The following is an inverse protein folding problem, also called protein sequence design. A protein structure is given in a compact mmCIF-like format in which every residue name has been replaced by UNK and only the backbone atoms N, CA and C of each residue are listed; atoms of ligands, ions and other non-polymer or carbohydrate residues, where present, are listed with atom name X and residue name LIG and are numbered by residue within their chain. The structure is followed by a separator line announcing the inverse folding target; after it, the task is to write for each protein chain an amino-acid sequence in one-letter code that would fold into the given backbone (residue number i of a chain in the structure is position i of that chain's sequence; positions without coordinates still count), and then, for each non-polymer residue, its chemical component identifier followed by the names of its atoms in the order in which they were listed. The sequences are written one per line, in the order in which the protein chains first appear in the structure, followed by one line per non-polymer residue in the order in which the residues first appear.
data_IF_574108576876
#
_entry.id   IF_574108576876
#
_cell.length_a   1.000
_cell.length_b   1.000
_cell.length_c   1.000
_cell.angle_alpha   90.00
_cell.angle_beta   90.00
_cell.angle_gamma   90.00
#
_symmetry.space_group_name_H-M   'P 1'
#
loop_
_entity.id
_entity.type
_entity.pdbx_description
1 polymer ?
#
# COMPACT_ATOMS: atom_id res chain seq x y z
N UNK A 1 -0.22 -17.12 -22.67
CA UNK A 1 0.56 -16.21 -23.25
C UNK A 1 0.04 -14.75 -23.76
N UNK A 2 1.98 -14.37 -23.91
CA UNK A 2 1.62 -12.73 -23.87
C UNK A 2 0.63 -11.92 -24.73
N UNK A 3 -0.94 -11.62 -24.38
CA UNK A 3 -1.26 -10.25 -25.28
C UNK A 3 -1.24 -9.27 -25.13
N UNK A 4 0.27 -8.89 -26.23
CA UNK A 4 0.64 -7.24 -26.08
C UNK A 4 -1.17 -6.56 -26.49
N UNK A 5 -1.09 -6.13 -25.39
CA UNK A 5 -2.69 -4.85 -25.13
C UNK A 5 -2.00 -3.75 -26.29
N UNK A 6 -2.75 -3.73 -27.84
CA UNK A 6 -2.37 -2.80 -28.67
C UNK A 6 -3.10 -2.00 -28.74
N UNK A 7 -2.68 -0.49 -28.64
CA UNK A 7 -3.25 0.43 -28.25
C UNK A 7 -4.03 1.15 -29.20
N UNK A 8 -5.17 1.74 -29.02
CA UNK A 8 -6.26 2.02 -30.23
C UNK A 8 -5.58 3.42 -30.80
N UNK A 9 -4.69 4.17 -29.87
CA UNK A 9 -4.63 5.24 -30.67
C UNK A 9 -2.84 5.66 -29.85
N UNK A 10 -1.57 5.79 -30.67
CA UNK A 10 -0.47 6.25 -30.19
C UNK A 10 -0.41 7.10 -30.71
N UNK A 11 -0.19 8.57 -30.04
CA UNK A 11 0.43 9.81 -30.76
C UNK A 11 1.62 10.67 -29.78
N UNK A 12 2.40 11.64 -29.84
CA UNK A 12 3.33 12.58 -29.73
C UNK A 12 2.31 14.01 -29.70
N UNK A 13 1.92 14.48 -28.51
CA UNK A 13 1.27 15.87 -28.68
C UNK A 13 1.80 16.78 -28.00
N UNK A 14 1.79 17.39 -27.96
CA UNK A 14 2.41 19.14 -27.56
C UNK A 14 2.16 19.42 -25.85
N UNK A 15 2.26 19.83 -25.05
CA UNK A 15 1.59 19.92 -23.51
C UNK A 15 0.21 20.97 -23.93
N UNK A 16 0.52 21.83 -24.56
CA UNK A 16 -1.12 22.39 -24.92
C UNK A 16 -2.02 21.87 -25.29
N UNK A 17 -1.55 20.81 -26.59
CA UNK A 17 -3.04 19.84 -26.97
C UNK A 17 -2.95 18.62 -25.87
N UNK A 18 -1.91 17.88 -24.78
CA UNK A 18 -2.56 17.49 -23.82
C UNK A 18 -3.98 18.24 -23.06
N UNK A 19 -3.53 19.44 -22.93
CA UNK A 19 -4.14 19.94 -21.94
C UNK A 19 -5.41 21.02 -22.13
N UNK A 20 -5.26 20.90 -23.43
CA UNK A 20 -6.62 21.52 -24.33
C UNK A 20 -7.68 19.94 -24.83
N UNK A 21 -7.17 18.73 -23.93
CA UNK A 21 -7.50 17.81 -25.09
C UNK A 21 -8.81 17.59 -24.16
N UNK A 22 -10.01 17.52 -25.25
CA UNK A 22 -11.58 16.77 -24.72
C UNK A 22 -11.79 15.93 -23.76
N UNK A 23 -12.70 16.46 -22.90
CA UNK A 23 -12.94 15.31 -21.80
C UNK A 23 -12.18 14.53 -20.89
N UNK A 24 -11.06 15.39 -20.99
CA UNK A 24 -9.17 14.68 -20.11
C UNK A 24 -10.03 14.80 -18.54
N UNK A 25 -10.07 13.78 -17.87
CA UNK A 25 -10.46 13.56 -16.46
C UNK A 25 -9.17 13.29 -15.60
N UNK A 26 -9.11 13.48 -14.47
CA UNK A 26 -8.43 12.86 -13.72
C UNK A 26 -9.15 11.74 -12.73
N UNK A 27 -8.90 10.74 -12.98
CA UNK A 27 -10.00 9.40 -12.23
C UNK A 27 -9.95 9.78 -11.04
N UNK A 28 -11.01 9.38 -9.74
CA UNK A 28 -11.21 9.54 -8.71
C UNK A 28 -10.11 8.46 -7.66
N UNK A 29 -10.01 7.21 -8.88
CA UNK A 29 -9.53 6.29 -7.93
C UNK A 29 -7.80 6.28 -8.19
N UNK A 30 -7.54 7.56 -9.08
CA UNK A 30 -5.94 7.96 -9.03
C UNK A 30 -5.25 8.19 -7.48
N UNK A 31 -4.10 8.40 -7.44
CA UNK A 31 -3.65 8.62 -6.33
C UNK A 31 -3.28 9.79 -6.05
N UNK A 32 -3.41 10.63 -4.74
CA UNK A 32 -3.04 11.58 -4.47
C UNK A 32 -1.78 12.03 -5.28
N UNK A 33 -1.81 13.88 -5.04
CA UNK A 33 -0.66 14.65 -5.52
C UNK A 33 0.17 14.37 -4.94
N UNK A 34 1.64 13.70 -5.01
CA UNK A 34 2.43 13.61 -3.88
C UNK A 34 3.96 14.24 -4.66
N UNK A 35 4.09 14.53 -5.87
CA UNK A 35 4.84 15.43 -6.01
C UNK A 35 5.57 16.74 -5.23
N UNK A 36 6.49 17.05 -4.64
CA UNK A 36 6.92 18.39 -3.77
C UNK A 36 7.98 18.61 -4.81
N UNK A 37 8.37 19.96 -3.97
CA UNK A 37 9.03 21.42 -4.80
C UNK A 37 10.40 20.62 -5.62
N UNK A 38 10.84 19.90 -4.96
CA UNK A 38 11.95 19.30 -5.27
C UNK A 38 11.46 18.58 -7.00
N UNK A 39 10.58 17.66 -6.92
CA UNK A 39 10.02 17.54 -8.29
C UNK A 39 9.62 18.25 -9.07
N UNK A 40 9.12 19.67 -8.94
CA UNK A 40 8.61 20.55 -9.54
C UNK A 40 10.02 21.27 -10.33
N UNK A 41 11.14 21.59 -9.20
CA UNK A 41 12.37 21.97 -9.75
C UNK A 41 13.18 21.10 -10.49
N UNK A 42 13.29 20.02 -10.20
CA UNK A 42 13.98 19.23 -11.42
C UNK A 42 12.79 19.13 -12.79
N UNK A 43 11.76 19.41 -12.84
CA UNK A 43 11.10 18.95 -14.05
C UNK A 43 11.51 20.42 -14.99
N UNK A 44 11.16 22.04 -14.61
CA UNK A 44 11.61 23.12 -15.02
C UNK A 44 13.19 22.96 -15.00
N UNK A 45 14.30 22.71 -14.16
CA UNK A 45 14.91 22.24 -14.63
C UNK A 45 15.54 21.66 -15.67
N UNK A 46 14.90 20.42 -15.77
CA UNK A 46 14.83 20.00 -17.24
C UNK A 46 14.69 20.47 -18.50
N UNK A 47 13.01 21.26 -18.31
CA UNK A 47 12.76 22.23 -19.53
C UNK A 47 13.81 22.85 -20.16
N UNK A 48 14.70 24.09 -18.88
CA UNK A 48 15.52 25.12 -19.35
C UNK A 48 16.61 24.24 -19.97
N UNK A 49 16.84 22.73 -19.53
CA UNK A 49 18.19 22.60 -20.61
C UNK A 49 17.95 22.11 -21.79
N UNK A 50 16.85 21.99 -21.81
CA UNK A 50 16.57 21.15 -23.57
C UNK A 50 15.98 22.48 -24.47
N UNK A 51 16.01 23.58 -23.91
CA UNK A 51 15.40 24.64 -24.68
C UNK A 51 15.60 25.27 -25.79
N UNK A 52 17.02 24.39 -26.15
CA UNK A 52 17.31 24.93 -27.46
C UNK A 52 17.55 23.63 -28.36
N UNK A 53 16.86 22.62 -27.83
CA UNK A 53 16.47 21.44 -28.36
C UNK A 53 15.25 21.68 -29.64
N UNK A 54 14.96 20.90 -30.52
CA UNK A 54 13.64 20.83 -31.51
C UNK A 54 12.29 20.44 -30.60
N UNK A 55 12.35 19.32 -29.32
CA UNK A 55 11.47 19.16 -29.00
C UNK A 55 11.67 18.58 -27.61
N UNK A 56 11.32 18.56 -26.72
CA UNK A 56 11.73 17.44 -25.54
C UNK A 56 10.63 16.57 -24.95
N UNK A 57 11.03 15.65 -24.56
CA UNK A 57 9.89 14.19 -24.14
C UNK A 57 9.73 14.55 -22.41
N UNK A 58 8.50 14.55 -21.90
CA UNK A 58 8.22 14.69 -21.16
C UNK A 58 7.57 13.43 -20.44
N UNK A 59 8.12 12.35 -21.10
CA UNK A 59 7.54 11.15 -21.13
C UNK A 59 5.97 10.37 -21.43
N UNK A 60 5.77 9.46 -20.69
CA UNK A 60 4.38 8.76 -21.44
C UNK A 60 3.25 9.08 -20.25
N UNK A 61 2.09 9.26 -21.20
CA UNK A 61 1.09 9.58 -20.51
C UNK A 61 0.06 8.27 -21.27
N UNK A 62 -0.44 7.36 -19.99
CA UNK A 62 -1.51 6.57 -20.37
C UNK A 62 -2.94 7.16 -20.17
N UNK A 63 -3.93 6.63 -21.18
CA UNK A 63 -5.65 6.93 -20.83
C UNK A 63 -6.37 5.71 -20.79
N UNK A 64 -7.18 5.33 -20.62
CA UNK A 64 -8.88 4.85 -20.46
C UNK A 64 -9.34 5.85 -21.12
N UNK A 65 -10.37 4.91 -21.93
CA UNK A 65 -11.17 6.07 -22.51
C UNK A 65 -12.92 5.07 -22.38
N UNK A 66 -13.62 5.78 -21.33
CA UNK A 66 -14.76 5.38 -21.04
C UNK A 66 -15.87 6.33 -21.42
N UNK A 67 -16.94 5.81 -22.05
CA UNK A 67 -17.84 6.66 -22.35
C UNK A 67 -18.00 8.15 -22.79
N UNK A 68 -16.53 8.21 -23.69
CA UNK A 68 -16.25 9.84 -24.18
C UNK A 68 -15.18 10.34 -22.96
N UNK A 69 -14.98 9.91 -21.86
CA UNK A 69 -14.00 10.43 -20.81
C UNK A 69 -12.48 9.90 -21.24
N UNK A 70 -11.39 10.80 -21.45
CA UNK A 70 -10.37 10.49 -20.99
C UNK A 70 -9.55 10.40 -19.63
N UNK A 71 -9.83 9.23 -19.14
CA UNK A 71 -9.37 9.06 -17.99
C UNK A 71 -7.98 8.93 -18.04
N UNK A 72 -7.12 9.68 -17.18
CA UNK A 72 -5.66 9.38 -17.37
C UNK A 72 -4.75 7.73 -16.48
N UNK A 73 -4.70 7.23 -16.71
CA UNK A 73 -3.91 6.34 -16.04
C UNK A 73 -2.57 6.22 -15.36
N UNK A 74 -1.62 6.63 -16.51
CA UNK A 74 -0.42 7.13 -16.06
C UNK A 74 -0.01 8.28 -16.34
N UNK A 75 1.22 9.16 -15.66
CA UNK A 75 1.27 10.42 -16.41
C UNK A 75 0.53 11.59 -15.56
N UNK A 76 0.12 11.48 -14.53
CA UNK A 76 -0.94 12.32 -13.23
C UNK A 76 -0.69 13.52 -12.47
N UNK A 77 0.73 12.90 -12.08
CA UNK A 77 1.36 13.60 -11.44
C UNK A 77 2.10 14.98 -12.25
N UNK A 78 2.52 14.54 -13.26
CA UNK A 78 3.24 15.30 -14.62
C UNK A 78 2.17 16.73 -15.00
N UNK A 79 0.81 15.47 -15.24
CA UNK A 79 -0.23 16.46 -15.92
C UNK A 79 -0.82 17.59 -15.05
N UNK A 80 -0.49 17.22 -13.39
CA UNK A 80 -1.08 17.94 -12.56
C UNK A 80 0.29 19.22 -12.11
N UNK A 81 0.87 18.71 -12.68
CA UNK A 81 2.39 20.10 -12.08
C UNK A 81 1.89 21.07 -13.83
N UNK A 82 2.34 20.38 -14.96
CA UNK A 82 2.09 21.37 -16.01
C UNK A 82 0.74 21.75 -15.97
N UNK A 83 -0.41 21.40 -15.38
CA UNK A 83 -2.12 22.36 -15.27
C UNK A 83 -1.29 23.60 -14.30
N UNK A 84 -0.58 23.34 -12.99
CA UNK A 84 -0.26 24.72 -12.26
C UNK A 84 0.52 25.29 -12.98
N UNK A 85 1.51 25.05 -13.66
CA UNK A 85 2.50 25.71 -14.29
C UNK A 85 1.05 26.85 -15.62
N UNK A 86 0.74 26.34 -16.53
CA UNK A 86 -0.21 27.13 -16.97
C UNK A 86 -1.26 27.80 -16.38
N UNK A 87 -1.78 27.12 -15.67
CA UNK A 87 -2.40 28.31 -14.37
C UNK A 87 -1.60 29.49 -13.62
N UNK A 88 -0.52 29.48 -13.57
CA UNK A 88 0.43 30.24 -13.24
C UNK A 88 0.86 31.24 -13.71
N UNK A 89 0.96 30.87 -15.91
CA UNK A 89 1.64 31.93 -16.86
C UNK A 89 -0.05 32.63 -17.06
N UNK A 90 -1.18 32.06 -16.95
CA UNK A 90 -2.33 32.41 -17.54
C UNK A 90 -2.60 33.54 -16.02
N UNK A 91 -2.24 33.53 -14.96
CA UNK A 91 -2.60 34.58 -13.66
C UNK A 91 -1.27 35.73 -13.71
N UNK A 92 0.04 35.32 -14.29
CA UNK A 92 0.91 36.21 -13.29
C UNK A 92 1.86 36.63 -14.69
N UNK A 93 1.58 36.31 -15.74
CA UNK A 93 2.22 36.35 -17.24
C UNK A 93 1.53 36.83 -18.26
N UNK A 94 0.32 36.39 -18.48
CA UNK A 94 -0.78 36.60 -19.55
C UNK A 94 -0.81 37.93 -20.15
N UNK A 95 -0.90 38.60 -19.17
CA UNK A 95 -1.46 40.50 -19.59
C UNK A 95 -0.15 41.57 -19.83
N UNK A 96 1.05 40.68 -19.48
CA UNK A 96 2.65 41.39 -19.40
C UNK A 96 3.02 40.67 -21.04
N UNK A 97 2.56 39.40 -21.65
CA UNK A 97 3.37 39.21 -22.65
C UNK A 97 2.81 39.83 -24.13
N UNK A 98 3.85 40.35 -25.09
CA UNK A 98 4.06 41.10 -26.18
C UNK A 98 3.66 39.79 -27.49
N UNK A 99 4.00 38.97 -27.34
CA UNK A 99 3.37 37.62 -27.97
C UNK A 99 1.69 37.36 -28.19
N UNK A 100 0.88 37.68 -29.11
CA UNK A 100 -0.40 37.39 -29.61
C UNK A 100 -0.81 36.14 -29.76
N UNK A 101 0.12 35.74 -30.23
CA UNK A 101 -0.51 34.22 -30.38
C UNK A 101 0.27 33.28 -29.04
N UNK A 102 0.83 33.61 -28.15
CA UNK A 102 0.91 33.02 -26.80
C UNK A 102 -0.40 33.17 -25.76
N UNK A 103 -0.49 34.45 -25.69
CA UNK A 103 -1.92 34.79 -25.25
C UNK A 103 -3.06 33.97 -25.87
N UNK A 104 -3.28 33.80 -27.32
CA UNK A 104 -4.54 33.13 -27.37
C UNK A 104 -4.45 31.87 -27.26
N UNK A 105 -3.33 31.37 -27.25
CA UNK A 105 -3.03 30.03 -26.79
C UNK A 105 -3.10 29.41 -24.82
N UNK A 106 -2.89 30.69 -24.01
CA UNK A 106 -3.35 30.86 -22.48
C UNK A 106 -5.07 30.68 -22.54
N UNK A 107 -5.38 31.64 -23.23
CA UNK A 107 -6.91 32.08 -23.34
C UNK A 107 -7.72 30.71 -23.82
N UNK A 108 -7.28 29.82 -24.50
CA UNK A 108 -7.64 28.71 -24.87
C UNK A 108 -7.63 27.51 -23.70
N UNK A 109 -6.37 27.47 -23.34
CA UNK A 109 -6.59 26.57 -22.04
C UNK A 109 -6.56 26.94 -20.92
N UNK A 110 -7.55 28.33 -20.75
CA UNK A 110 -8.19 28.73 -19.36
C UNK A 110 -9.62 27.82 -19.86
N UNK A 111 -9.93 28.39 -21.02
CA UNK A 111 -11.39 27.48 -21.18
C UNK A 111 -11.54 26.11 -21.22
N UNK A 112 -10.64 25.18 -21.89
CA UNK A 112 -10.94 23.69 -22.24
C UNK A 112 -10.11 22.97 -21.06
N UNK A 113 -8.73 23.55 -20.34
CA UNK A 113 -8.06 22.78 -19.40
C UNK A 113 -9.15 22.59 -18.05
N UNK A 114 -9.21 21.44 -17.62
CA UNK A 114 -9.96 20.56 -16.76
C UNK A 114 -9.50 21.23 -15.98
N UNK A 115 -10.86 21.18 -14.79
CA UNK A 115 -9.95 22.04 -13.22
C UNK A 115 -10.73 20.95 -12.22
N UNK A 116 -9.46 20.01 -11.70
CA UNK A 116 -9.69 18.73 -11.23
C UNK A 116 -10.02 19.03 -9.68
N UNK A 117 -11.19 18.32 -8.94
CA UNK A 117 -11.08 18.52 -7.51
C UNK A 117 -10.46 17.76 -6.75
N UNK A 118 -9.68 18.30 -6.01
CA UNK A 118 -8.98 17.20 -4.70
C UNK A 118 -9.15 17.07 -3.77
N UNK A 119 -9.66 16.01 -2.74
CA UNK A 119 -9.96 15.74 -1.44
C UNK A 119 -9.02 15.43 -0.68
N UNK A 120 -8.12 15.19 -0.86
CA UNK A 120 -6.72 14.47 0.33
C UNK A 120 -6.16 15.72 0.18
N UNK A 121 -5.91 15.80 1.68
CA UNK A 121 -5.38 16.95 2.36
C UNK A 121 -3.78 17.04 1.74
N UNK A 122 -3.07 15.75 1.75
CA UNK A 122 -1.58 15.80 1.27
C UNK A 122 -1.57 16.79 -0.15
N UNK A 123 -2.76 16.05 -0.75
CA UNK A 123 -2.59 16.69 -2.47
C UNK A 123 -3.04 17.79 -1.95
N UNK A 124 -3.59 18.92 -1.35
CA UNK A 124 -3.78 20.21 -1.46
C UNK A 124 -2.55 20.86 -0.61
N UNK A 125 -2.04 20.45 0.47
CA UNK A 125 -0.80 20.63 0.84
C UNK A 125 0.48 21.13 -0.38
N UNK A 126 0.45 19.93 -0.68
CA UNK A 126 1.76 19.77 -2.14
C UNK A 126 1.05 20.52 -3.06
N UNK A 127 -0.06 20.89 -4.21
CA UNK A 127 -0.48 21.86 -4.94
C UNK A 127 -0.56 23.24 -4.44
N UNK A 128 -0.58 23.44 -3.52
CA UNK A 128 -0.41 24.74 -2.81
C UNK A 128 0.90 25.48 -2.78
N UNK A 129 1.87 24.21 -2.03
CA UNK A 129 3.61 24.58 -2.03
C UNK A 129 4.25 24.44 -3.39
N UNK A 130 3.86 23.51 -4.59
CA UNK A 130 4.04 23.47 -5.44
C UNK A 130 3.52 24.51 -6.85
N UNK A 131 2.62 25.12 -6.57
CA UNK A 131 2.10 26.25 -7.15
C UNK A 131 2.85 27.63 -6.65
N UNK A 132 3.27 27.71 -5.79
CA UNK A 132 4.15 28.73 -5.04
C UNK A 132 5.52 28.79 -5.56
N UNK A 133 6.16 27.28 -5.52
CA UNK A 133 7.06 27.12 -6.19
C UNK A 133 7.53 27.34 -7.99
N UNK A 134 6.34 27.13 -8.62
CA UNK A 134 5.61 27.35 -10.04
C UNK A 134 5.99 29.19 -10.16
N UNK A 135 4.89 29.31 -9.47
CA UNK A 135 5.11 30.82 -9.52
C UNK A 135 6.39 31.57 -9.44
N UNK A 136 6.75 30.79 -8.57
CA UNK A 136 8.32 31.76 -8.56
C UNK A 136 9.37 31.28 -9.17
N UNK A 137 9.12 30.54 -10.31
CA UNK A 137 10.12 30.28 -11.20
C UNK A 137 9.60 30.86 -12.70
N UNK A 138 8.06 31.02 -13.05
CA UNK A 138 7.54 31.99 -13.99
C UNK A 138 7.55 33.15 -13.91
N UNK A 139 7.49 33.72 -12.58
CA UNK A 139 7.74 35.21 -12.47
C UNK A 139 9.21 35.62 -12.64
N UNK A 140 10.26 35.44 -12.79
CA UNK A 140 12.11 34.88 -12.71
C UNK A 140 11.76 35.97 -14.60
N UNK A 141 12.87 36.93 -14.41
CA UNK A 141 13.14 37.20 -15.86
C UNK A 141 13.84 36.67 -16.87
N UNK A 142 14.59 35.61 -16.50
CA UNK A 142 14.83 34.25 -17.36
C UNK A 142 14.32 33.53 -17.56
N UNK A 143 12.78 33.54 -17.50
CA UNK A 143 11.47 32.78 -17.60
C UNK A 143 10.81 33.93 -18.72
N UNK A 144 11.45 33.57 -19.82
CA UNK A 144 11.21 34.55 -21.34
C UNK A 144 9.58 33.93 -22.01
N UNK A 145 9.08 34.98 -22.94
CA UNK A 145 8.15 34.46 -24.39
C UNK A 145 8.75 33.01 -24.67
N UNK A 146 10.16 33.00 -25.27
CA UNK A 146 10.47 31.67 -25.78
C UNK A 146 10.70 30.59 -24.81
N UNK A 147 11.16 30.44 -23.93
CA UNK A 147 10.97 29.55 -22.83
C UNK A 147 8.94 28.98 -22.56
N UNK A 148 8.26 30.22 -22.40
CA UNK A 148 6.84 30.05 -22.87
C UNK A 148 6.60 29.17 -23.57
N UNK A 149 6.77 29.37 -24.72
CA UNK A 149 6.78 29.04 -26.58
C UNK A 149 7.12 27.34 -26.02
N UNK A 150 8.12 27.39 -25.35
CA UNK A 150 8.62 25.72 -25.81
C UNK A 150 8.22 24.88 -24.68
N UNK A 151 7.86 25.37 -23.28
CA UNK A 151 6.88 24.94 -22.23
C UNK A 151 5.44 24.21 -22.74
N UNK A 152 4.56 25.19 -24.10
CA UNK A 152 3.81 24.78 -24.84
C UNK A 152 4.13 23.82 -25.93
N UNK A 153 4.48 24.45 -27.04
CA UNK A 153 4.91 23.76 -27.70
C UNK A 153 5.95 22.94 -28.30
N UNK A 154 6.85 22.90 -27.48
CA UNK A 154 7.70 21.70 -28.01
C UNK A 154 8.06 21.16 -26.60
N UNK A 155 7.89 20.74 -25.86
CA UNK A 155 7.45 19.90 -24.82
C UNK A 155 6.74 18.86 -25.08
N UNK A 156 6.26 18.10 -25.21
CA UNK A 156 5.74 16.66 -25.44
C UNK A 156 5.76 15.51 -24.69
N UNK A 157 4.69 14.87 -25.08
CA UNK A 157 4.22 13.20 -23.91
C UNK A 157 4.07 12.50 -25.20
N UNK A 158 4.31 11.34 -25.03
CA UNK A 158 3.97 10.42 -25.94
C UNK A 158 2.55 9.47 -25.20
N UNK A 159 1.68 9.68 -25.82
CA UNK A 159 0.00 9.08 -25.32
C UNK A 159 -0.37 7.61 -25.95
N UNK A 160 -1.07 7.19 -24.97
CA UNK A 160 -1.48 5.62 -25.13
C UNK A 160 -2.98 5.98 -24.79
N UNK A 161 -3.59 5.40 -26.08
CA UNK A 161 -5.25 5.62 -25.44
C UNK A 161 -6.29 4.13 -25.58
N UNK A 162 -6.46 3.54 -24.38
CA UNK A 162 -6.76 2.07 -24.35
C UNK A 162 -8.33 2.26 -24.11
N UNK A 163 -9.42 1.32 -24.66
CA UNK A 163 -10.62 1.07 -24.20
C UNK A 163 -11.19 0.61 -22.45
N UNK A 164 -10.31 -0.73 -22.83
CA UNK A 164 -9.93 -1.12 -21.72
C UNK A 164 -9.28 -1.25 -20.54
N UNK A 165 -10.10 -0.95 -19.56
CA UNK A 165 -9.41 -0.35 -18.05
C UNK A 165 -8.23 -1.40 -17.56
N UNK A 166 -8.01 -2.40 -17.81
CA UNK A 166 -7.73 -3.84 -17.27
C UNK A 166 -6.18 -3.67 -18.29
N UNK A 167 -6.01 -3.13 -19.73
CA UNK A 167 -5.33 -3.77 -20.85
C UNK A 167 -4.07 -2.11 -20.41
N UNK A 168 -4.89 -0.96 -19.52
CA UNK A 168 -4.17 0.55 -19.64
C UNK A 168 -3.73 0.20 -18.50
N UNK A 169 -4.13 -0.72 -16.84
CA UNK A 169 -3.41 -0.69 -16.07
C UNK A 169 -2.37 -1.62 -16.14
N UNK A 170 -2.38 -2.33 -17.26
CA UNK A 170 -1.25 -3.80 -17.46
C UNK A 170 -0.27 -2.96 -18.19
N UNK A 171 -0.87 -1.70 -19.16
CA UNK A 171 0.04 -1.38 -19.84
C UNK A 171 1.29 -0.53 -19.30
N UNK A 172 0.57 0.35 -17.97
CA UNK A 172 0.94 1.02 -16.98
C UNK A 172 1.88 0.44 -15.86
N UNK A 173 1.55 -1.12 -15.55
CA UNK A 173 2.70 -1.81 -14.67
C UNK A 173 3.98 -2.03 -15.65
N UNK A 174 3.72 -2.35 -16.96
CA UNK A 174 4.80 -2.59 -18.05
C UNK A 174 5.83 -1.67 -18.52
N UNK A 175 5.41 -0.01 -18.28
CA UNK A 175 5.73 0.81 -18.42
C UNK A 175 6.66 1.12 -17.04
N UNK A 176 6.09 1.20 -16.20
CA UNK A 176 7.27 1.54 -14.77
C UNK A 176 7.54 0.07 -14.35
N UNK A 177 7.87 -0.73 -14.48
CA UNK A 177 9.05 -1.69 -14.23
C UNK A 177 10.45 -1.60 -15.03
N UNK A 178 10.27 -0.26 -15.97
CA UNK A 178 11.78 0.15 -16.93
C UNK A 178 11.83 1.64 -15.86
N UNK A 179 10.74 2.33 -15.37
CA UNK A 179 11.13 3.53 -14.38
C UNK A 179 11.28 3.80 -13.15
N UNK A 180 11.13 4.67 -12.22
CA UNK A 180 11.41 4.95 -10.98
C UNK A 180 10.43 4.03 -10.29
N UNK A 181 10.64 2.51 -9.33
CA UNK A 181 9.96 1.48 -9.04
C UNK A 181 8.84 1.89 -8.13
N UNK A 182 7.75 1.57 -8.75
CA UNK A 182 6.11 1.51 -7.65
C UNK A 182 6.66 0.80 -6.64
N UNK A 183 6.24 1.06 -5.56
CA UNK A 183 6.27 0.31 -3.90
C UNK A 183 5.39 -0.83 -4.50
N UNK A 184 5.28 -2.12 -3.98
CA UNK A 184 4.64 -3.23 -4.32
C UNK A 184 3.15 -3.01 -4.39
N UNK A 185 2.90 -2.05 -3.12
CA UNK A 185 1.47 -2.23 -2.76
C UNK A 185 0.17 -1.02 -3.44
N UNK A 186 1.39 -0.21 -4.48
CA UNK A 186 0.98 0.44 -5.19
C UNK A 186 0.39 -0.43 -6.77
N UNK A 187 1.20 -1.21 -7.08
CA UNK A 187 0.97 -2.39 -7.83
C UNK A 187 -0.68 -3.48 -7.37
N UNK A 188 -0.47 -3.70 -6.42
CA UNK A 188 -1.61 -4.28 -5.77
C UNK A 188 -2.78 -3.59 -5.67
N UNK A 189 -3.16 -2.01 -5.50
CA UNK A 189 -3.98 -1.14 -5.87
C UNK A 189 -4.89 -1.16 -7.54
N UNK A 190 -3.93 -1.01 -8.28
CA UNK A 190 -3.71 -0.97 -9.83
C UNK A 190 -4.11 -2.10 -10.12
N UNK A 191 -3.74 -3.60 -9.51
CA UNK A 191 -4.35 -4.79 -9.81
C UNK A 191 -5.63 -4.93 -9.39
N UNK A 192 -6.16 -4.56 -7.54
CA UNK A 192 -7.51 -4.89 -7.28
C UNK A 192 -8.67 -4.22 -8.15
N UNK A 193 -7.79 -2.20 -8.63
CA UNK A 193 -9.08 -1.83 -8.84
C UNK A 193 -9.77 -2.40 -10.21
N UNK A 194 -8.87 -3.18 -10.94
CA UNK A 194 -8.92 -3.61 -12.29
C UNK A 194 -10.09 -4.71 -11.82
N UNK A 195 -10.14 -5.80 -11.40
CA UNK A 195 -10.37 -6.94 -10.60
C UNK A 195 -11.95 -5.91 -10.01
N UNK A 196 -12.03 -4.82 -9.77
CA UNK A 196 -13.30 -4.14 -9.24
C UNK A 196 -14.87 -4.51 -10.10
N UNK A 197 -15.85 -5.40 -9.78
CA UNK A 197 -17.02 -5.66 -10.62
C UNK A 197 -17.59 -4.11 -11.12
N UNK A 198 -18.31 -4.27 -12.50
CA UNK A 198 -19.43 -3.17 -12.26
C UNK A 198 -20.20 -2.69 -11.97
N UNK A 199 -21.08 -4.03 -11.51
CA UNK A 199 -22.23 -3.55 -10.73
C UNK A 199 -21.74 -3.17 -9.55
N UNK A 200 -20.51 -2.98 -8.49
CA UNK A 200 -19.71 -2.62 -7.42
C UNK A 200 -19.50 -1.11 -7.93
N UNK A 201 -19.22 -0.80 -8.80
CA UNK A 201 -18.19 0.88 -9.21
C UNK A 201 -18.81 1.70 -8.15
N UNK A 202 -20.16 2.08 -8.22
CA UNK A 202 -21.13 3.03 -7.21
C UNK A 202 -20.37 2.84 -5.56
N UNK A 203 -19.67 1.67 -5.30
CA UNK A 203 -18.99 1.28 -3.67
C UNK A 203 -17.05 1.87 -4.19
N UNK A 204 -16.67 1.53 -4.97
CA UNK A 204 -15.26 2.11 -5.25
C UNK A 204 -14.59 2.83 -4.80
N UNK A 205 -15.55 4.12 -4.79
CA UNK A 205 -14.84 5.50 -4.34
C UNK A 205 -14.75 5.63 -2.74
N UNK A 206 -16.02 4.57 -2.01
CA UNK A 206 -16.07 4.69 -0.69
C UNK A 206 -14.83 3.70 -0.18
N UNK A 207 -15.30 2.62 -0.93
CA UNK A 207 -13.81 1.03 -0.26
C UNK A 207 -12.24 1.48 -0.45
N UNK A 208 -12.04 2.29 -1.54
CA UNK A 208 -10.51 2.52 -2.52
C UNK A 208 -10.26 4.08 -1.29
N UNK A 209 -11.43 5.21 -0.38
CA UNK A 209 -10.63 6.22 0.33
C UNK A 209 -9.99 6.14 1.50
N UNK A 210 -9.97 4.87 2.05
CA UNK A 210 -9.29 4.96 3.25
C UNK A 210 -7.89 4.46 2.71
N UNK A 211 -7.69 3.16 1.81
CA UNK A 211 -6.16 3.16 1.25
C UNK A 211 -5.44 4.65 0.68
N UNK A 212 -6.29 5.52 0.09
CA UNK A 212 -5.66 6.62 -0.01
C UNK A 212 -5.39 7.48 0.96
N UNK A 213 -5.93 7.69 1.53
CA UNK A 213 -5.90 8.50 3.14
C UNK A 213 -4.78 7.85 4.16
N UNK A 214 -4.28 6.21 3.95
CA UNK A 214 -3.61 6.05 4.69
C UNK A 214 -2.00 6.70 4.07
N UNK A 215 -1.00 6.34 5.24
CA UNK A 215 0.77 6.79 4.80
C UNK A 215 0.63 6.04 4.20
N UNK A 216 1.60 5.75 3.13
CA UNK A 216 2.67 5.59 2.52
C UNK A 216 3.53 4.19 3.02
N UNK A 217 3.79 4.80 4.01
CA UNK A 217 4.73 3.80 5.33
C UNK A 217 3.93 2.85 6.31
N UNK A 218 2.87 3.52 6.09
CA UNK A 218 1.76 1.82 7.38
C UNK A 218 1.69 1.07 6.33
N UNK A 219 1.28 1.14 5.01
CA UNK A 219 0.69 0.24 3.88
C UNK A 219 2.10 -0.63 3.75
N UNK A 220 3.50 0.14 3.62
CA UNK A 220 4.42 -0.56 3.21
C UNK A 220 4.98 -1.52 4.30
N UNK A 221 4.80 -1.19 6.02
CA UNK A 221 5.16 -1.84 6.73
C UNK A 221 3.15 -2.75 6.84
N UNK A 222 2.37 -2.59 6.69
CA UNK A 222 1.48 -3.77 6.70
C UNK A 222 1.99 -4.73 6.14
N UNK A 223 2.34 -4.84 4.76
CA UNK A 223 2.14 -5.42 3.39
C UNK A 223 3.54 -6.22 3.81
N UNK A 224 4.64 -5.93 3.98
CA UNK A 224 6.05 -6.30 3.95
C UNK A 224 6.41 -6.78 5.40
N UNK A 225 5.77 -6.12 6.34
CA UNK A 225 6.41 -6.62 7.74
C UNK A 225 5.20 -8.28 8.40
N UNK A 226 4.27 -7.52 8.36
CA UNK A 226 3.13 -7.70 8.53
C UNK A 226 2.51 -9.44 7.69
N UNK A 227 1.89 -8.69 6.75
CA UNK A 227 1.03 -9.64 5.95
C UNK A 227 1.38 -10.52 4.87
N UNK A 228 2.91 -10.33 4.76
CA UNK A 228 3.90 -11.10 3.41
C UNK A 228 4.53 -12.66 4.25
N UNK A 229 4.65 -11.76 5.47
CA UNK A 229 5.24 -12.79 6.28
C UNK A 229 4.57 -13.99 7.29
N UNK A 230 3.48 -13.30 7.40
CA UNK A 230 2.40 -14.16 8.08
C UNK A 230 2.14 -15.53 6.42
N UNK A 231 1.83 -14.75 5.36
CA UNK A 231 1.25 -15.64 4.55
C UNK A 231 2.20 -16.68 4.01
N UNK A 232 3.62 -16.47 3.82
CA UNK A 232 4.62 -17.03 3.62
C UNK A 232 4.94 -17.96 4.73
N UNK A 233 4.91 -17.64 5.73
CA UNK A 233 5.68 -18.58 7.22
C UNK A 233 4.49 -19.79 7.15
N UNK A 234 3.06 -19.40 6.87
CA UNK A 234 2.10 -20.51 6.93
C UNK A 234 2.25 -21.41 5.98
N UNK A 235 2.67 -21.05 4.41
CA UNK A 235 3.32 -21.85 3.35
C UNK A 235 4.36 -22.64 3.41
N UNK A 236 5.46 -22.39 4.51
CA UNK A 236 6.97 -22.67 4.93
C UNK A 236 7.51 -22.19 3.88
N UNK A 237 7.15 -21.16 3.11
CA UNK A 237 8.20 -20.23 1.86
C UNK A 237 8.99 -18.93 2.85
N UNK A 238 10.31 -18.99 2.40
CA UNK A 238 10.81 -17.62 2.86
C UNK A 238 10.78 -16.25 2.83
N UNK A 239 10.27 -15.82 3.98
CA UNK A 239 9.59 -14.16 3.98
C UNK A 239 10.61 -12.70 3.99
N UNK A 240 11.66 -12.92 3.47
CA UNK A 240 12.66 -11.90 3.93
C UNK A 240 11.98 -10.54 3.64
N UNK A 241 11.95 -10.27 2.00
CA UNK A 241 11.70 -9.12 1.55
C UNK A 241 10.16 -9.24 0.69
N UNK A 242 9.35 -7.95 0.50
CA UNK A 242 8.18 -8.04 -0.19
C UNK A 242 8.87 -7.62 -1.12
N UNK A 243 8.32 -7.66 -2.37
CA UNK A 243 9.16 -7.04 -3.54
C UNK A 243 8.00 -6.63 -4.66
N UNK A 244 8.13 -6.75 -6.01
CA UNK A 244 7.68 -6.75 -7.10
C UNK A 244 7.03 -7.99 -7.12
N UNK A 245 7.74 -8.96 -7.27
CA UNK A 245 7.90 -10.09 -7.81
C UNK A 245 6.88 -11.06 -6.80
N UNK A 246 6.59 -10.24 -5.38
CA UNK A 246 5.77 -11.05 -4.76
C UNK A 246 4.80 -10.88 -4.49
N UNK A 247 3.86 -9.74 -5.34
CA UNK A 247 2.79 -9.49 -5.28
C UNK A 247 1.42 -10.56 -5.49
N UNK A 248 1.77 -11.60 -5.83
CA UNK A 248 0.89 -12.47 -6.62
C UNK A 248 0.94 -12.98 -5.40
N UNK A 249 1.43 -12.83 -4.35
CA UNK A 249 0.96 -13.68 -3.05
C UNK A 249 -0.50 -13.38 -2.62
N UNK A 250 -1.06 -11.85 -2.96
CA UNK A 250 -1.95 -10.81 -2.98
C UNK A 250 -2.84 -11.10 -4.05
N UNK A 251 -2.55 -11.41 -4.70
CA UNK A 251 -3.44 -11.49 -6.44
C UNK A 251 -4.06 -12.70 -5.63
N UNK A 252 -5.80 -13.12 -6.21
CA UNK A 252 -6.55 -14.20 -6.08
C UNK A 252 -7.95 -14.21 -6.66
N UNK A 253 -9.38 -14.59 -6.38
CA UNK A 253 -10.27 -14.93 -7.58
C UNK A 253 -11.01 -13.80 -7.23
N UNK A 254 -11.60 -14.01 -8.19
CA UNK A 254 -12.57 -13.02 -8.69
C UNK A 254 -14.17 -13.90 -8.34
N UNK A 255 -14.35 -13.45 -7.76
CA UNK A 255 -15.58 -14.31 -7.15
C UNK A 255 -16.77 -14.59 -8.46
N UNK A 256 -16.99 -13.34 -8.53
CA UNK A 256 -17.75 -13.38 -9.77
C UNK A 256 -17.64 -13.62 -11.05
N UNK A 257 -16.48 -13.53 -11.96
CA UNK A 257 -16.26 -14.34 -13.13
C UNK A 257 -15.37 -15.38 -13.08
N UNK A 258 -15.00 -15.95 -11.67
CA UNK A 258 -14.56 -17.25 -11.54
C UNK A 258 -15.27 -18.17 -12.65
N UNK A 259 -14.87 -19.17 -12.63
CA UNK A 259 -16.27 -20.75 -13.01
C UNK A 259 -16.39 -21.16 -11.55
N UNK A 260 -17.47 -22.08 -11.41
CA UNK A 260 -17.95 -22.79 -10.69
C UNK A 260 -17.21 -23.71 -9.88
N UNK A 261 -15.66 -23.28 -9.17
CA UNK A 261 -15.64 -24.10 -8.91
C UNK A 261 -15.97 -24.46 -6.79
N UNK A 262 -15.69 -25.84 -6.65
CA UNK A 262 -16.48 -25.63 -5.42
C UNK A 262 -15.62 -25.57 -4.43
N UNK A 263 -14.35 -25.20 -4.31
CA UNK A 263 -13.39 -24.31 -3.47
C UNK A 263 -13.32 -22.86 -3.38
N UNK A 264 -14.34 -22.22 -4.03
CA UNK A 264 -14.71 -20.94 -3.39
C UNK A 264 -15.91 -20.91 -3.17
N UNK A 265 -17.04 -21.98 -3.40
CA UNK A 265 -18.09 -21.70 -3.09
C UNK A 265 -18.69 -20.81 -1.36
N UNK A 266 -17.78 -21.13 -0.79
CA UNK A 266 -18.22 -20.76 0.75
C UNK A 266 -17.55 -19.03 0.78
N UNK A 267 -16.61 -18.53 -0.28
CA UNK A 267 -16.36 -17.11 -0.18
C UNK A 267 -17.54 -16.67 -0.72
N UNK A 268 -18.08 -17.46 -1.87
CA UNK A 268 -19.19 -16.66 -2.62
C UNK A 268 -20.01 -16.35 -1.69
N UNK A 269 -20.74 -17.54 -0.96
CA UNK A 269 -21.92 -17.51 0.20
C UNK A 269 -21.52 -16.55 0.73
N UNK A 270 -20.31 -16.25 1.92
CA UNK A 270 -19.93 -15.23 2.29
C UNK A 270 -20.29 -13.76 2.09
N UNK A 271 -19.62 -13.52 0.86
CA UNK A 271 -19.37 -12.13 -0.21
C UNK A 271 -20.72 -11.55 -0.16
N UNK A 272 -21.64 -12.54 -0.42
CA UNK A 272 -23.43 -12.15 -0.82
C UNK A 272 -24.14 -12.29 0.03
N UNK A 273 -23.74 -12.93 1.01
CA UNK A 273 -24.18 -12.68 2.35
C UNK A 273 -24.18 -11.76 3.24
N UNK A 274 -22.72 -11.17 3.16
CA UNK A 274 -22.42 -9.74 3.77
C UNK A 274 -23.17 -8.43 2.96
N UNK A 275 -23.57 -8.84 1.80
CA UNK A 275 -23.91 -7.31 0.73
C UNK A 275 -25.26 -7.74 0.53
N UNK A 276 -26.46 -9.22 1.07
CA UNK A 276 -27.74 -8.66 1.05
C UNK A 276 -27.97 -8.45 3.11
N UNK A 277 -26.77 -8.49 3.66
CA UNK A 277 -27.59 -8.35 4.88
C UNK A 277 -26.87 -6.68 5.20
N UNK A 278 -26.09 -5.98 4.72
CA UNK A 278 -25.79 -4.91 4.54
C UNK A 278 -26.70 -3.96 3.74
N UNK A 279 -27.39 -4.33 2.66
CA UNK A 279 -28.16 -3.76 1.87
C UNK A 279 -29.95 -3.82 2.33
N UNK A 280 -30.25 -5.24 3.36
CA UNK A 280 -31.38 -4.91 4.00
C UNK A 280 -32.09 -4.11 4.57
N UNK A 281 -33.38 -4.04 4.48
CA UNK A 281 -34.08 -2.35 4.85
C UNK A 281 -34.28 -2.36 6.19
N UNK A 282 -34.13 -3.62 7.12
CA UNK A 282 -33.62 -3.32 8.66
C UNK A 282 -32.77 -2.66 8.98
N UNK A 283 -31.52 -2.63 7.72
CA UNK A 283 -30.43 -1.88 8.86
C UNK A 283 -30.71 -0.40 8.47
N UNK A 284 -31.81 0.17 7.67
CA UNK A 284 -31.89 1.58 7.56
C UNK A 284 -32.81 2.16 8.96
N UNK A 285 -33.11 1.17 9.21
CA UNK A 285 -33.56 1.04 10.50
C UNK A 285 -33.06 0.91 11.85
N UNK A 286 -32.07 -0.18 12.17
CA UNK A 286 -31.17 -0.40 12.95
C UNK A 286 -29.87 0.41 13.11
N UNK A 287 -29.39 0.45 11.98
CA UNK A 287 -28.20 1.20 11.24
C UNK A 287 -27.22 0.12 11.67
N UNK A 288 -27.29 -1.30 11.71
CA UNK A 288 -26.39 -2.32 12.07
C UNK A 288 -25.52 -2.56 10.73
N UNK A 289 -23.93 -3.16 10.88
CA UNK A 289 -23.67 -3.67 9.58
C UNK A 289 -22.52 -4.53 9.93
N UNK A 290 -22.68 -5.68 9.15
CA UNK A 290 -21.69 -6.53 8.93
C UNK A 290 -19.91 -6.42 8.44
N UNK A 291 -19.27 -6.94 8.88
CA UNK A 291 -18.13 -6.47 8.23
C UNK A 291 -18.01 -8.34 7.45
N UNK A 292 -16.91 -8.55 6.40
CA UNK A 292 -17.04 -9.61 6.13
C UNK A 292 -15.51 -10.17 6.94
N UNK A 293 -15.81 -11.53 7.31
CA UNK A 293 -15.13 -12.52 7.96
C UNK A 293 -13.73 -12.53 7.25
N UNK A 294 -12.58 -11.85 7.21
CA UNK A 294 -11.34 -11.81 7.01
C UNK A 294 -10.89 -13.01 7.89
N UNK A 295 -9.29 -13.93 7.20
CA UNK A 295 -8.58 -14.47 8.20
C UNK A 295 -7.19 -14.52 7.39
N UNK A 296 -6.13 -14.84 7.93
CA UNK A 296 -5.02 -14.25 7.32
C UNK A 296 -4.53 -15.16 6.15
N UNK A 297 -5.03 -16.10 6.55
CA UNK A 297 -4.24 -17.23 4.96
C UNK A 297 -5.57 -17.50 4.39
N UNK A 298 -6.44 -17.39 4.38
CA UNK A 298 -7.59 -17.25 3.41
C UNK A 298 -7.23 -16.97 1.95
N UNK A 299 -7.86 -17.30 0.84
CA UNK A 299 -7.79 -16.81 -0.15
C UNK A 299 -7.96 -15.70 -0.67
N UNK A 300 -7.19 -14.95 -1.28
CA UNK A 300 -7.79 -13.64 -1.53
C UNK A 300 -8.84 -13.09 -2.41
N UNK A 301 -9.62 -12.54 -2.12
CA UNK A 301 -11.00 -11.88 -3.58
C UNK A 301 -10.50 -10.67 -3.67
N UNK A 302 -10.27 -10.65 -4.89
CA UNK A 302 -9.76 -9.34 -6.08
C UNK A 302 -10.84 -8.69 -5.82
N UNK A 303 -10.79 -7.02 -6.35
CA UNK A 303 -11.73 -6.25 -6.45
C UNK A 303 -11.45 -5.65 -4.80
N UNK A 304 -13.06 -5.33 -4.44
CA UNK A 304 -13.55 -4.65 -3.03
C UNK A 304 -13.11 -5.13 -1.48
N UNK A 305 -13.18 -6.31 -2.24
CA UNK A 305 -12.76 -7.24 -0.77
C UNK A 305 -11.33 -7.62 -0.55
N UNK A 306 -10.62 -7.27 -1.13
CA UNK A 306 -9.04 -6.53 -0.64
C UNK A 306 -8.98 -5.65 -0.42
N UNK A 307 -9.28 -4.35 -0.62
CA UNK A 307 -9.18 -3.38 -0.24
C UNK A 307 -9.95 -3.40 1.19
N UNK A 308 -10.99 -3.87 1.77
CA UNK A 308 -11.67 -3.86 2.50
C UNK A 308 -10.78 -4.62 3.67
N UNK A 309 -10.66 -5.90 3.27
CA UNK A 309 -9.16 -6.54 3.84
C UNK A 309 -8.15 -5.95 4.06
N UNK A 310 -7.79 -4.90 3.61
CA UNK A 310 -6.38 -4.25 3.75
C UNK A 310 -6.47 -3.62 5.17
N UNK A 311 -8.26 -2.67 4.93
CA UNK A 311 -8.17 -1.56 5.59
C UNK A 311 -8.81 -2.40 7.54
N UNK A 312 -9.64 -3.57 7.25
CA UNK A 312 -9.13 -4.48 8.65
C UNK A 312 -8.08 -4.92 9.16
N UNK A 313 -7.40 -5.28 8.45
CA UNK A 313 -5.61 -5.53 8.76
C UNK A 313 -4.95 -4.49 9.40
N UNK A 314 -5.31 -3.26 8.64
CA UNK A 314 -4.53 -2.12 9.01
C UNK A 314 -4.92 -1.71 10.35
N UNK A 315 -6.28 -1.80 11.09
CA UNK A 315 -7.18 -1.67 11.89
C UNK A 315 -6.26 -2.53 13.02
N UNK A 316 -6.30 -3.86 12.92
CA UNK A 316 -6.51 -5.20 13.50
C UNK A 316 -4.76 -5.32 13.97
N UNK A 317 -3.68 -5.38 13.39
CA UNK A 317 -2.29 -4.62 13.28
C UNK A 317 -1.87 -3.42 14.13
N UNK A 318 -2.33 -2.26 13.82
CA UNK A 318 -2.10 -1.24 14.89
C UNK A 318 -2.26 -1.23 16.38
N UNK A 319 -3.36 -2.14 16.62
CA UNK A 319 -3.63 -1.92 18.00
C UNK A 319 -2.94 -3.70 18.40
N UNK A 320 -2.80 -4.83 17.87
CA UNK A 320 -2.12 -5.85 18.13
C UNK A 320 -0.71 -5.50 18.32
N UNK A 321 0.26 -4.34 17.70
CA UNK A 321 1.57 -4.51 18.32
C UNK A 321 2.11 -3.68 19.26
N UNK A 322 0.44 -2.74 19.48
CA UNK A 322 0.81 -1.88 20.76
C UNK A 322 0.45 -2.71 22.12
N UNK A 323 1.46 -3.34 23.18
CA UNK A 323 0.90 -3.64 23.66
C UNK A 323 0.20 -2.91 24.92
N UNK A 324 -0.04 -2.21 25.44
CA UNK A 324 -1.35 -1.56 26.18
C UNK A 324 -2.35 -1.81 25.20
N UNK A 325 -2.21 -0.99 23.98
CA UNK A 325 -3.53 -0.90 23.01
C UNK A 325 -4.31 -2.63 22.97
N UNK A 326 -3.16 -3.63 22.98
CA UNK A 326 -3.62 -4.58 23.38
C UNK A 326 -4.24 -5.34 24.68
N UNK A 327 -3.56 -5.28 25.63
CA UNK A 327 -3.44 -5.12 26.89
C UNK A 327 -5.45 -4.42 27.18
N UNK A 328 -5.49 -3.40 26.76
CA UNK A 328 -6.88 -2.79 26.86
C UNK A 328 -8.14 -3.69 26.23
N UNK A 329 -7.70 -4.12 24.97
CA UNK A 329 -8.53 -5.23 24.46
C UNK A 329 -9.30 -6.28 25.40
N UNK A 330 -7.67 -7.17 25.45
CA UNK A 330 -8.19 -8.38 26.30
C UNK A 330 -8.56 -8.19 27.51
N UNK A 331 -8.71 -6.88 28.04
CA UNK A 331 -9.94 -6.45 29.34
C UNK A 331 -8.67 -6.85 30.46
N UNK A 332 -8.86 -6.18 31.32
CA UNK A 332 -8.31 -6.62 32.94
C UNK A 332 -8.14 -7.53 33.87
N UNK A 333 -9.25 -8.63 33.31
CA UNK A 333 -9.38 -9.96 33.51
C UNK A 333 -8.59 -10.83 32.83
N UNK A 334 -8.17 -10.53 31.66
CA UNK A 334 -7.80 -11.63 30.57
C UNK A 334 -6.46 -11.61 30.49
N UNK A 335 -5.24 -11.56 31.02
CA UNK A 335 -4.12 -11.30 31.30
C UNK A 335 -3.99 -12.02 32.84
N UNK A 336 -3.10 -13.34 32.76
CA UNK A 336 -2.42 -14.14 33.78
C UNK A 336 -1.28 -14.51 33.39
N UNK A 337 -0.68 -15.60 34.64
CA UNK A 337 0.33 -15.98 34.51
C UNK A 337 1.54 -15.25 34.23
N UNK A 338 2.67 -15.71 33.62
CA UNK A 338 3.32 -14.60 33.27
C UNK A 338 3.57 -14.05 31.52
N UNK A 339 2.09 -14.13 30.87
CA UNK A 339 1.78 -13.10 29.96
C UNK A 339 1.93 -11.22 30.18
N UNK A 340 1.76 -10.84 31.41
CA UNK A 340 1.89 -10.03 31.59
C UNK A 340 3.33 -9.14 31.78
N UNK A 341 3.97 -10.16 32.42
CA UNK A 341 5.73 -9.80 32.66
C UNK A 341 6.14 -10.19 31.32
N UNK A 342 5.69 -11.08 30.40
CA UNK A 342 6.37 -11.26 28.79
C UNK A 342 5.83 -9.49 28.51
N UNK A 343 4.80 -9.14 28.43
CA UNK A 343 4.59 -7.55 27.75
C UNK A 343 5.49 -6.87 28.18
N UNK A 344 5.36 -6.94 29.70
CA UNK A 344 6.40 -5.73 30.21
C UNK A 344 7.69 -6.01 30.07
N UNK A 345 8.34 -7.16 29.30
CA UNK A 345 9.79 -7.46 29.35
C UNK A 345 10.13 -7.45 27.73
N UNK A 346 9.18 -7.64 26.78
CA UNK A 346 9.76 -7.35 25.84
C UNK A 346 9.48 -5.75 25.08
N UNK A 347 8.98 -4.85 26.02
CA UNK A 347 8.74 -3.56 25.92
C UNK A 347 9.83 -3.06 26.30
N UNK A 348 10.37 -3.36 27.05
CA UNK A 348 11.73 -2.48 28.30
C UNK A 348 12.81 -2.95 28.77
N UNK A 349 13.25 -4.27 27.84
CA UNK A 349 14.35 -4.77 27.99
C UNK A 349 15.44 -3.61 27.02
N UNK A 350 16.91 -3.73 28.18
CA UNK A 350 17.95 -2.82 27.57
C UNK A 350 18.43 -3.11 26.10
N UNK A 351 18.38 -4.25 25.05
CA UNK A 351 18.48 -4.82 23.78
C UNK A 351 17.32 -4.38 22.60
N UNK A 352 16.44 -4.00 23.29
CA UNK A 352 15.10 -4.02 22.79
C UNK A 352 15.24 -3.32 21.15
N UNK A 353 15.70 -2.22 21.17
CA UNK A 353 15.60 -1.31 19.66
C UNK A 353 16.56 -1.51 19.02
N UNK A 354 17.64 -2.90 18.98
CA UNK A 354 18.64 -3.42 18.35
C UNK A 354 18.50 -3.67 16.74
N UNK A 355 18.54 -4.03 15.75
CA UNK A 355 18.28 -4.43 14.36
C UNK A 355 17.91 -6.00 14.94
N UNK A 356 18.62 -6.82 15.23
CA UNK A 356 18.55 -8.11 15.37
C UNK A 356 17.03 -8.29 16.47
N UNK A 357 16.96 -7.78 17.49
CA UNK A 357 15.87 -7.68 18.34
C UNK A 357 14.77 -7.21 18.30
N UNK A 358 14.16 -6.01 17.19
CA UNK A 358 13.30 -5.74 16.15
C UNK A 358 13.15 -6.65 15.46
N UNK A 359 13.58 -7.54 14.58
CA UNK A 359 13.60 -8.62 14.31
C UNK A 359 12.94 -10.18 14.77
N UNK A 360 13.20 -10.15 15.65
CA UNK A 360 12.62 -10.69 16.91
C UNK A 360 11.48 -10.83 17.33
N UNK A 361 11.41 -9.29 17.69
CA UNK A 361 9.79 -8.61 18.01
C UNK A 361 8.77 -8.74 16.89
N UNK A 362 9.23 -8.57 15.61
CA UNK A 362 8.47 -8.62 14.46
C UNK A 362 7.94 -10.12 14.19
N UNK A 363 8.74 -11.07 14.57
CA UNK A 363 8.31 -12.52 14.96
C UNK A 363 7.03 -13.13 15.82
N UNK A 364 7.44 -12.53 16.63
CA UNK A 364 6.66 -12.54 18.15
C UNK A 364 5.48 -12.00 17.31
N UNK A 365 5.31 -10.65 17.30
CA UNK A 365 3.75 -9.80 16.79
C UNK A 365 3.11 -10.62 15.69
N UNK A 366 3.62 -11.02 14.55
CA UNK A 366 3.40 -12.16 13.71
C UNK A 366 2.55 -12.98 14.04
N UNK A 367 3.21 -13.68 14.75
CA UNK A 367 2.58 -15.24 15.39
C UNK A 367 1.37 -14.72 16.48
N UNK A 368 1.69 -13.97 17.16
CA UNK A 368 0.41 -13.17 17.98
C UNK A 368 -0.68 -12.69 17.29
N UNK A 369 -0.50 -11.98 16.15
CA UNK A 369 -1.52 -11.35 15.17
C UNK A 369 -2.30 -12.51 14.79
N UNK A 370 -1.16 -13.63 14.01
CA UNK A 370 -1.77 -14.21 13.22
C UNK A 370 -3.34 -15.74 14.45
N UNK A 371 -2.38 -15.64 15.57
CA UNK A 371 -3.36 -16.28 16.75
C UNK A 371 -4.86 -16.07 16.93
N UNK A 372 -4.16 -14.95 17.12
CA UNK A 372 -6.11 -13.51 17.25
C UNK A 372 -6.50 -13.41 16.41
N UNK A 373 -6.06 -13.71 15.21
CA UNK A 373 -6.97 -13.76 13.78
C UNK A 373 -7.89 -15.03 13.83
N UNK A 374 -7.02 -16.06 14.33
CA UNK A 374 -7.60 -17.21 13.92
C UNK A 374 -8.45 -18.09 15.53
N UNK A 375 -8.06 -17.50 16.16
CA UNK A 375 -8.61 -18.01 18.03
C UNK A 375 -9.29 -16.96 18.66
N UNK A 376 -9.38 -15.37 18.44
CA UNK A 376 -9.59 -14.44 18.83
C UNK A 376 -8.33 -14.57 20.31
N UNK A 377 -9.62 -13.98 21.56
CA UNK A 377 -8.39 -14.25 22.80
C UNK A 377 -8.69 -15.46 23.68
N UNK A 378 -8.80 -16.90 23.12
CA UNK A 378 -8.94 -17.89 23.88
C UNK A 378 -7.40 -18.55 24.04
N UNK A 379 -7.44 -18.51 25.38
CA UNK A 379 -6.25 -19.18 25.67
C UNK A 379 -5.01 -17.90 25.72
N UNK A 380 -5.28 -16.30 25.15
CA UNK A 380 -4.02 -15.50 25.10
C UNK A 380 -3.47 -15.67 25.53
N UNK A 381 -3.07 -15.83 27.09
CA UNK A 381 -1.98 -15.61 28.13
C UNK A 381 -1.19 -16.71 27.89
N UNK A 382 -1.57 -17.58 27.36
CA UNK A 382 -1.16 -18.94 27.29
C UNK A 382 -0.08 -19.10 25.70
N UNK A 383 -0.64 -18.52 24.61
CA UNK A 383 -0.65 -18.09 24.07
C UNK A 383 0.33 -17.28 23.87
N UNK A 384 0.54 -16.19 24.12
CA UNK A 384 1.56 -15.09 24.70
C UNK A 384 3.13 -15.77 25.12
N UNK A 385 2.85 -16.63 26.13
CA UNK A 385 3.76 -17.21 27.07
C UNK A 385 4.37 -18.11 25.79
N UNK A 386 3.88 -18.78 25.14
CA UNK A 386 4.33 -19.97 24.21
C UNK A 386 5.30 -19.16 23.23
N UNK A 387 4.54 -18.53 22.66
CA UNK A 387 5.13 -17.03 21.19
C UNK A 387 6.44 -16.99 21.70
N UNK A 388 6.16 -16.05 22.80
CA UNK A 388 7.76 -15.19 23.66
C UNK A 388 8.45 -16.13 23.60
N UNK A 389 8.59 -17.86 24.24
CA UNK A 389 9.52 -18.76 24.78
C UNK A 389 10.33 -19.05 23.03
N UNK A 390 9.52 -19.47 22.11
CA UNK A 390 9.35 -19.79 20.69
C UNK A 390 10.32 -18.38 19.76
N UNK A 391 10.21 -17.28 19.94
CA UNK A 391 10.77 -16.39 19.84
C UNK A 391 11.86 -16.01 20.16
N UNK A 392 12.38 -15.57 21.56
CA UNK A 392 12.92 -15.10 22.53
C UNK A 392 13.91 -15.94 22.47
N UNK A 393 13.63 -17.16 22.50
CA UNK A 393 14.52 -18.55 21.95
C UNK A 393 15.92 -18.11 21.04
N UNK A 394 15.73 -17.96 19.77
CA UNK A 394 16.29 -17.36 18.61
C UNK A 394 17.09 -16.55 19.35
N UNK A 395 16.78 -15.35 20.13
CA UNK A 395 17.41 -14.03 20.39
C UNK A 395 18.34 -14.21 21.75
N UNK A 396 18.40 -15.55 22.63
CA UNK A 396 19.48 -15.83 23.04
C UNK A 396 20.37 -16.81 22.66
N UNK A 397 20.21 -17.51 21.28
CA UNK A 397 20.95 -18.27 21.19
C UNK A 397 21.94 -17.57 20.35
N UNK A 398 21.55 -16.54 19.93
CA UNK A 398 22.60 -15.94 19.28
C UNK A 398 23.45 -14.54 19.39
N UNK A 399 24.65 -14.13 18.83
CA UNK A 399 25.05 -12.89 19.12
C UNK A 399 25.23 -11.85 18.75
N UNK A 400 24.85 -11.66 17.20
CA UNK A 400 24.24 -11.59 16.28
C UNK A 400 22.99 -12.42 15.33
N UNK A 401 21.92 -11.38 15.25
CA UNK A 401 20.86 -12.05 13.89
C UNK A 401 21.08 -10.97 13.73
N UNK A 402 20.44 -11.28 12.04
CA UNK A 402 20.25 -11.10 10.62
C UNK A 402 18.99 -11.12 10.30
N UNK A 403 18.24 -10.76 9.31
CA UNK A 403 17.19 -10.65 8.92
C UNK A 403 16.92 -12.75 8.27
N UNK A 404 17.94 -13.30 7.70
CA UNK A 404 18.27 -14.25 7.10
C UNK A 404 18.19 -15.28 8.82
N UNK A 405 18.67 -14.97 9.56
CA UNK A 405 18.94 -15.74 10.65
C UNK A 405 17.31 -16.10 11.66
N UNK A 406 16.56 -15.25 11.54
CA UNK A 406 14.65 -14.86 11.42
C UNK A 406 14.19 -15.88 10.95
N UNK A 407 14.14 -15.49 9.22
CA UNK A 407 13.53 -16.35 8.54
C UNK A 407 13.88 -17.43 8.37
N UNK A 408 15.24 -18.17 8.92
CA UNK A 408 15.71 -19.72 8.38
C UNK A 408 15.07 -20.66 9.77
N UNK A 409 15.17 -19.92 10.88
CA UNK A 409 14.73 -20.24 12.21
C UNK A 409 12.58 -20.44 12.27
N UNK A 410 12.36 -19.72 11.79
CA UNK A 410 11.03 -19.62 11.41
C UNK A 410 10.85 -20.98 10.56
N UNK A 411 11.85 -20.91 9.43
CA UNK A 411 11.24 -22.60 8.08
C UNK A 411 11.60 -23.85 9.04
N UNK A 412 12.40 -23.76 10.16
CA UNK A 412 13.34 -24.75 10.57
C UNK A 412 11.91 -25.14 11.59
N UNK A 413 11.75 -24.25 12.79
CA UNK A 413 10.76 -24.31 13.64
C UNK A 413 9.47 -23.63 13.94
N UNK A 414 8.39 -24.28 12.49
CA UNK A 414 7.67 -22.87 11.99
C UNK A 414 6.36 -23.29 12.75
N UNK A 415 6.06 -22.53 13.85
CA UNK A 415 4.84 -22.60 14.57
C UNK A 415 4.14 -21.95 13.69
N UNK A 416 3.91 -21.16 12.65
CA UNK A 416 3.14 -21.08 11.82
C UNK A 416 1.70 -22.12 11.02
N UNK A 417 2.88 -22.82 10.74
CA UNK A 417 2.28 -24.05 9.88
C UNK A 417 1.63 -24.80 10.71
N UNK A 418 2.09 -25.30 12.54
CA UNK A 418 1.11 -25.62 13.08
C UNK A 418 -0.26 -24.78 13.51
N UNK A 419 -0.02 -23.40 14.11
CA UNK A 419 -1.11 -22.63 14.26
C UNK A 419 -1.75 -22.83 13.01
N UNK A 420 -1.71 -22.80 11.74
CA UNK A 420 -2.93 -23.06 10.55
C UNK A 420 -2.71 -24.32 10.43
N UNK A 421 -2.79 -25.72 11.03
CA UNK A 421 -2.90 -26.83 11.01
C UNK A 421 -3.99 -27.20 12.41
N UNK A 422 -3.64 -26.24 13.20
CA UNK A 422 -4.49 -26.09 14.95
C UNK A 422 -6.27 -26.12 14.32
N UNK A 423 -7.16 -26.82 14.85
CA UNK A 423 -8.66 -26.85 14.84
C UNK A 423 -8.91 -26.24 16.29
N UNK A 424 -8.00 -26.06 17.46
CA UNK A 424 -8.79 -25.71 18.79
C UNK A 424 -6.96 -25.21 19.14
N UNK A 425 -7.60 -24.21 20.45
CA UNK A 425 -6.04 -23.29 20.57
C UNK A 425 -4.96 -24.71 21.66
N UNK A 426 -5.46 -25.18 22.39
CA UNK A 426 -4.97 -26.35 22.52
C UNK A 426 -3.85 -27.11 21.77
N UNK A 427 -4.55 -27.76 20.18
CA UNK A 427 -3.47 -28.00 19.62
C UNK A 427 -2.03 -27.17 19.31
N UNK A 428 -2.33 -26.33 19.50
CA UNK A 428 -1.03 -25.38 19.25
C UNK A 428 -0.23 -24.98 20.35
N UNK A 429 -1.11 -24.96 21.94
CA UNK A 429 -0.42 -25.31 22.85
C UNK A 429 0.14 -25.90 23.39
N UNK A 430 -0.47 -27.41 22.91
CA UNK A 430 0.32 -28.71 23.53
C UNK A 430 1.64 -29.04 22.73
N UNK A 431 2.31 -28.76 22.16
CA UNK A 431 3.33 -28.32 21.61
C UNK A 431 4.58 -28.26 22.23
N UNK A 432 5.80 -29.12 22.51
CA UNK A 432 6.87 -28.41 23.40
C UNK A 432 7.91 -28.25 22.97
N UNK A 433 8.89 -27.02 23.38
CA UNK A 433 9.46 -26.18 22.84
C UNK A 433 10.77 -26.95 23.82
N UNK A 434 11.85 -26.41 23.04
CA UNK A 434 13.35 -27.11 23.71
C UNK A 434 13.92 -25.73 24.84
N UNK A 435 14.19 -26.05 25.80
CA UNK A 435 15.11 -25.44 26.82
C UNK A 435 16.53 -24.92 25.98
N UNK A 436 16.67 -23.34 26.58
CA UNK A 436 17.40 -22.94 26.27
C UNK A 436 18.64 -22.83 27.11
N UNK A 437 19.67 -23.91 26.52
CA UNK A 437 21.36 -23.93 27.30
C UNK A 437 22.01 -22.70 27.88
N UNK A 438 22.60 -21.60 26.98
CA UNK A 438 23.17 -20.64 26.86
C UNK A 438 22.52 -19.55 26.43
N UNK A 439 22.87 -18.49 26.75
CA UNK A 439 22.49 -16.77 26.43
C UNK A 439 23.86 -16.46 25.91
N UNK A 440 23.96 -16.51 24.08
CA UNK A 440 25.04 -15.90 23.69
C UNK A 440 24.55 -14.67 23.29
N UNK A 441 23.55 -13.59 23.71
CA UNK A 441 22.80 -12.38 23.56
C UNK A 441 23.41 -11.05 24.76
N UNK A 442 23.90 -10.33 24.39
CA UNK A 442 24.13 -8.94 24.86
C UNK A 442 22.84 -8.47 25.30
N UNK A 443 22.92 -7.33 26.76
CA UNK A 443 21.46 -6.89 26.60
C UNK A 443 20.16 -7.68 27.03
N UNK A 444 20.68 -8.49 27.02
CA UNK A 444 18.70 -9.26 27.24
C UNK A 444 18.87 -10.23 28.88
N UNK A 445 19.43 -9.37 29.89
CA UNK A 445 19.46 -10.15 30.77
C UNK A 445 17.82 -10.67 31.42
N UNK A 446 17.28 -9.35 31.33
CA UNK A 446 15.46 -9.33 31.68
C UNK A 446 14.92 -10.34 30.84
N UNK A 447 15.54 -10.57 29.59
CA UNK A 447 14.66 -12.11 28.86
C UNK A 447 15.17 -12.98 29.31
N UNK A 448 16.33 -13.05 29.16
CA UNK A 448 16.76 -14.64 30.14
C UNK A 448 16.39 -14.66 31.98
N UNK A 449 15.91 -14.05 32.33
CA UNK A 449 15.78 -14.04 33.66
C UNK A 449 14.38 -14.42 33.63
N UNK A 450 13.34 -14.04 32.92
CA UNK A 450 11.80 -14.21 32.76
C UNK A 450 11.65 -16.04 32.07
N UNK A 451 12.95 -16.27 31.02
CA UNK A 451 13.13 -17.74 30.70
C UNK A 451 13.57 -18.56 31.95
N UNK A 452 13.83 -18.31 32.75
CA UNK A 452 14.30 -19.20 34.07
C UNK A 452 13.86 -18.80 34.97
N UNK A 453 12.47 -18.39 35.12
CA UNK A 453 11.29 -18.35 36.21
C UNK A 453 10.24 -19.05 35.50
N UNK A 454 10.34 -18.98 34.22
CA UNK A 454 9.32 -19.86 33.03
C UNK A 454 9.86 -21.19 32.76
N UNK A 455 11.22 -21.59 32.94
CA UNK A 455 11.47 -22.92 33.19
C UNK A 455 11.96 -23.46 31.86
N UNK A 456 12.30 -22.63 31.04
CA UNK A 456 13.08 -22.61 29.63
C UNK A 456 14.20 -22.15 29.24
N UNK A 457 14.76 -22.51 30.96
CA UNK A 457 16.18 -22.05 30.87
C UNK A 457 17.48 -23.30 31.85
N UNK A 458 18.11 -24.16 31.40
CA UNK A 458 18.26 -24.65 31.85
C UNK A 458 19.89 -24.06 33.00
N UNK A 459 19.88 -24.28 34.40
CA UNK A 459 20.55 -24.05 34.97
C UNK A 459 21.48 -24.96 35.18
N UNK A 460 22.94 -24.30 35.48
CA UNK A 460 24.44 -24.78 35.62
C UNK A 460 23.90 -26.01 36.76
N UNK A 461 24.20 -26.95 36.64
CA UNK A 461 24.24 -28.47 38.07
C UNK A 461 25.44 -27.75 39.06
#
# INVERSE_FOLDING_TARGET
MNVVATPLQKGIISVRQLLAAPNLAIPQYQRPYKWTSRHVGQLFSDIGAFRDKTSYRLGTVVFHLDDRQKNIVDGQQRTITLMLAVHALIRLRRDRLERNDLKEQLDELERKMPVPCFESDISKVNIHANYLEIARIIDRADFDEEQINFLLNRCEVVTFTLTDISEAFQFFDSQNARGKDLEPHDLLKAFHLREFSSHEDHLKRGTVAKWENSETAELSTLFAQYLYRIRNWTKGEPARYFGKEDTDLFKGVNIETISNYPYIEHLRLAHHFVDHYNGGYERKIDGHTMAFPFYLDQIIINGRRFFEMTDHYLGEVGWAVDTKALQKRIGRAGLNGFAQRVFAAVTSYEGRNRTGDRYVRVMFDCLLIYYIDKFGFAEISRAIEKIFIWAYSLRLQMQVLQLASMDNYVLENNLFKRLKDATHPGDFLGYSLPVVTQNRSSKTKAIEKLFKEMRYYEQPH
#
